data_IF_111894541192
#
_entry.id   IF_111894541192
#
_cell.length_a   1.000
_cell.length_b   1.000
_cell.length_c   1.000
_cell.angle_alpha   90.00
_cell.angle_beta   90.00
_cell.angle_gamma   90.00
#
_symmetry.space_group_name_H-M   'P 1'
#
loop_
_entity.id
_entity.type
_entity.pdbx_description
1 polymer ?
#
# COMPACT_ATOMS: atom_id res chain seq x y z
N UNK A 1 -12.96 17.67 31.44
CA UNK A 1 -12.68 18.81 30.28
C UNK A 1 -12.69 18.42 28.63
N UNK A 2 -13.30 18.64 28.48
CA UNK A 2 -13.11 18.87 26.80
C UNK A 2 -11.85 19.67 25.83
N UNK A 3 -11.61 19.12 24.64
CA UNK A 3 -10.61 19.53 23.99
C UNK A 3 -10.95 20.92 23.76
N UNK A 4 -11.90 21.59 23.52
CA UNK A 4 -12.43 23.05 23.42
C UNK A 4 -12.18 23.95 24.35
N UNK A 5 -12.39 22.96 25.40
CA UNK A 5 -12.07 23.53 27.18
C UNK A 5 -10.71 23.97 27.20
N UNK A 6 -10.26 22.56 26.75
CA UNK A 6 -8.68 22.80 27.21
C UNK A 6 -7.76 23.87 26.29
N UNK A 7 -8.31 24.18 24.83
CA UNK A 7 -7.41 25.25 24.45
C UNK A 7 -7.79 26.29 24.80
N UNK A 8 -9.30 26.99 25.48
CA UNK A 8 -9.87 27.84 26.02
C UNK A 8 -8.97 28.16 27.24
N UNK A 9 -8.61 27.24 28.20
CA UNK A 9 -7.81 27.41 29.52
C UNK A 9 -6.25 28.09 28.93
N UNK A 10 -6.03 27.20 27.91
CA UNK A 10 -4.19 27.59 27.79
C UNK A 10 -4.53 28.76 26.70
N UNK A 11 -5.29 29.23 26.10
CA UNK A 11 -5.35 30.11 25.22
C UNK A 11 -5.12 31.28 26.30
N UNK A 12 -6.30 31.52 27.35
CA UNK A 12 -6.40 32.55 28.14
C UNK A 12 -5.03 32.56 29.11
N UNK A 13 -4.39 31.47 29.31
CA UNK A 13 -3.33 31.64 30.46
C UNK A 13 -2.02 31.98 29.60
N UNK A 14 -1.94 31.63 28.45
CA UNK A 14 -0.58 32.24 27.27
C UNK A 14 0.37 31.19 27.36
N UNK A 15 -0.09 29.85 27.73
CA UNK A 15 0.52 28.77 27.96
C UNK A 15 0.38 28.27 26.26
N UNK A 16 1.59 27.19 26.45
CA UNK A 16 2.00 26.75 24.94
C UNK A 16 0.96 25.57 24.28
N UNK A 17 0.49 25.92 22.70
CA UNK A 17 -1.06 24.93 22.87
C UNK A 17 -0.60 23.83 22.18
N UNK A 18 0.98 23.13 22.63
CA UNK A 18 1.54 22.47 21.34
C UNK A 18 1.74 20.91 22.53
N UNK A 19 1.56 19.93 21.96
CA UNK A 19 1.87 18.68 22.99
C UNK A 19 2.42 17.56 21.68
N UNK A 20 3.24 16.91 21.94
CA UNK A 20 4.26 16.32 22.34
C UNK A 20 3.86 14.71 22.14
N UNK A 21 3.90 13.97 21.34
CA UNK A 21 3.50 12.37 21.82
C UNK A 21 4.53 11.45 20.67
N UNK A 22 4.72 10.44 21.65
CA UNK A 22 6.48 9.58 20.81
C UNK A 22 5.32 7.92 21.27
N UNK A 23 5.29 7.58 19.82
CA UNK A 23 4.99 6.20 19.94
C UNK A 23 6.26 5.26 19.26
N UNK A 24 6.69 4.23 19.64
CA UNK A 24 7.52 3.32 19.70
C UNK A 24 6.63 1.66 19.30
N UNK A 25 7.01 1.75 17.88
CA UNK A 25 7.00 0.53 17.66
C UNK A 25 7.36 -1.46 18.17
N UNK A 26 6.65 -2.34 18.80
CA UNK A 26 7.42 -3.45 18.76
C UNK A 26 8.49 -3.77 18.54
N UNK A 27 9.52 -3.93 19.10
CA UNK A 27 11.10 -4.56 18.79
C UNK A 27 10.75 -5.45 17.89
N UNK A 28 11.17 -5.68 16.53
CA UNK A 28 11.62 -6.21 15.28
C UNK A 28 12.78 -7.19 15.95
N UNK A 29 13.12 -8.21 15.28
CA UNK A 29 14.48 -8.85 15.13
C UNK A 29 14.34 -9.55 14.04
N UNK A 30 15.71 -9.63 13.49
CA UNK A 30 16.44 -9.69 12.22
C UNK A 30 17.46 -10.60 12.61
N UNK A 31 18.17 -11.89 12.43
CA UNK A 31 19.54 -12.54 12.45
C UNK A 31 20.04 -12.40 11.43
N UNK A 32 21.05 -11.29 10.29
CA UNK A 32 21.39 -11.66 9.56
C UNK A 32 22.52 -13.00 8.70
N UNK A 33 22.85 -13.51 9.90
CA UNK A 33 23.65 -14.84 9.32
C UNK A 33 22.93 -16.30 9.31
N UNK A 34 21.16 -16.25 10.31
CA UNK A 34 20.55 -17.33 10.07
C UNK A 34 19.41 -16.96 9.69
N UNK A 35 19.33 -16.03 8.71
CA UNK A 35 17.64 -15.31 8.59
C UNK A 35 16.26 -15.77 8.77
N UNK A 36 16.36 -16.11 10.38
CA UNK A 36 15.12 -16.11 11.12
C UNK A 36 15.05 -14.44 11.80
N UNK A 37 13.78 -14.71 11.88
CA UNK A 37 13.74 -13.17 13.21
C UNK A 37 12.32 -13.11 12.84
N UNK A 38 11.43 -11.95 13.44
CA UNK A 38 10.26 -11.42 13.13
C UNK A 38 11.03 -9.59 13.02
N UNK A 39 10.34 -9.98 11.48
CA UNK A 39 10.83 -8.55 10.95
C UNK A 39 10.12 -7.21 11.12
N UNK A 40 8.56 -8.12 10.87
CA UNK A 40 7.70 -6.96 10.68
C UNK A 40 6.80 -7.01 12.21
N UNK A 41 6.74 -6.01 12.64
CA UNK A 41 5.67 -5.84 13.90
C UNK A 41 4.01 -6.42 13.57
N UNK A 42 3.74 -6.00 12.81
CA UNK A 42 2.08 -6.79 11.65
C UNK A 42 2.39 -7.13 10.15
N UNK A 43 1.16 -8.00 10.16
CA UNK A 43 0.66 -8.42 8.71
C UNK A 43 -0.64 -8.01 8.52
N UNK A 44 -0.26 -7.33 6.98
CA UNK A 44 -1.96 -7.64 6.43
C UNK A 44 -2.06 -9.05 5.23
N UNK A 45 -3.16 -9.39 5.72
CA UNK A 45 -3.58 -10.90 4.61
C UNK A 45 -4.45 -10.28 4.00
N UNK A 46 -4.28 -10.93 2.50
CA UNK A 46 -5.40 -10.49 1.31
C UNK A 46 -5.45 -11.68 0.10
N UNK A 47 -6.40 -11.33 -0.26
CA UNK A 47 -7.08 -12.40 -1.38
C UNK A 47 -7.36 -11.42 -2.83
N UNK A 48 -6.93 -12.12 -3.91
CA UNK A 48 -7.09 -11.29 -5.02
C UNK A 48 -7.61 -12.25 -5.87
N UNK A 49 -8.76 -11.91 -6.85
CA UNK A 49 -9.51 -12.97 -7.85
C UNK A 49 -8.93 -11.28 -9.30
N UNK A 50 -9.02 -11.95 -10.30
CA UNK A 50 -9.50 -11.24 -11.42
C UNK A 50 -10.04 -12.21 -12.72
N UNK A 51 -10.86 -11.93 -13.46
CA UNK A 51 -11.74 -12.08 -14.34
C UNK A 51 -10.68 -12.02 -15.72
N UNK A 52 -10.40 -12.46 -16.61
CA UNK A 52 -9.56 -12.76 -17.98
C UNK A 52 -10.27 -12.94 -19.06
N UNK A 53 -10.64 -12.25 -20.25
CA UNK A 53 -10.74 -12.72 -21.45
C UNK A 53 -9.65 -12.82 -22.27
N UNK A 54 -9.46 -13.75 -22.95
CA UNK A 54 -8.42 -13.70 -23.65
C UNK A 54 -8.91 -14.18 -25.66
N UNK A 55 -8.36 -13.21 -26.30
CA UNK A 55 -8.97 -13.42 -27.91
C UNK A 55 -7.93 -14.56 -27.99
N UNK A 56 -8.63 -15.69 -28.55
CA UNK A 56 -8.05 -16.76 -29.56
C UNK A 56 -6.93 -16.97 -30.69
N UNK A 57 -7.03 -15.66 -31.26
CA UNK A 57 -6.62 -15.76 -32.31
C UNK A 57 -5.47 -14.74 -32.01
N UNK A 58 -5.46 -13.33 -31.41
CA UNK A 58 -4.46 -12.25 -31.49
C UNK A 58 -3.45 -12.80 -30.15
N UNK A 59 -4.09 -13.62 -28.88
CA UNK A 59 -3.41 -13.68 -27.60
C UNK A 59 -3.53 -12.37 -26.50
N UNK A 60 -4.36 -11.63 -27.56
CA UNK A 60 -4.54 -10.22 -26.43
C UNK A 60 -5.62 -10.36 -24.92
N UNK A 61 -5.35 -10.38 -24.47
CA UNK A 61 -5.99 -10.45 -22.80
C UNK A 61 -6.12 -8.96 -22.05
N UNK A 62 -7.77 -9.20 -22.15
CA UNK A 62 -8.39 -8.11 -21.38
C UNK A 62 -8.70 -8.26 -19.56
N UNK A 63 -8.50 -7.44 -18.81
CA UNK A 63 -8.75 -8.15 -17.57
C UNK A 63 -10.30 -7.37 -17.34
N UNK A 64 -11.64 -8.31 -17.27
CA UNK A 64 -12.83 -7.74 -17.34
C UNK A 64 -13.77 -7.52 -15.85
N UNK A 65 -12.87 -8.32 -15.13
CA UNK A 65 -12.90 -8.00 -13.55
C UNK A 65 -12.17 -8.14 -12.43
N UNK A 66 -12.38 -7.35 -11.30
CA UNK A 66 -11.05 -7.57 -10.49
C UNK A 66 -11.95 -7.76 -9.03
N UNK A 67 -11.57 -8.60 -8.25
CA UNK A 67 -11.82 -8.02 -6.83
C UNK A 67 -10.63 -8.16 -5.46
N UNK A 68 -10.65 -7.59 -5.32
CA UNK A 68 -9.61 -7.42 -3.82
C UNK A 68 -9.98 -7.52 -2.50
N UNK A 69 -9.77 -8.33 -1.55
CA UNK A 69 -10.12 -8.52 -0.46
C UNK A 69 -8.65 -8.50 0.63
N UNK A 70 -8.96 -7.62 1.31
CA UNK A 70 -7.59 -6.98 2.14
C UNK A 70 -8.39 -6.82 3.60
N UNK A 71 -7.88 -7.63 4.71
CA UNK A 71 -7.98 -6.93 6.14
C UNK A 71 -6.85 -6.47 6.87
N UNK A 72 -6.80 -4.95 6.81
CA UNK A 72 -5.84 -3.69 6.98
C UNK A 72 -6.31 -3.19 8.32
N UNK A 73 -6.90 -4.46 9.13
CA UNK A 73 -7.05 -4.11 10.67
C UNK A 73 -8.38 -2.87 11.14
N UNK A 74 -8.04 -1.70 11.65
CA UNK A 74 -9.12 -0.78 11.97
C UNK A 74 -8.93 0.65 10.51
N UNK A 75 -10.07 0.75 9.84
CA UNK A 75 -9.84 1.90 8.68
C UNK A 75 -9.73 3.18 9.48
N UNK A 76 -9.03 4.27 9.17
CA UNK A 76 -8.92 5.17 9.56
C UNK A 76 -9.29 6.18 8.83
N UNK A 77 -9.06 6.00 7.33
CA UNK A 77 -9.12 6.39 6.15
C UNK A 77 -10.06 5.92 4.99
N UNK A 78 -11.14 5.81 5.16
CA UNK A 78 -11.56 4.29 3.97
C UNK A 78 -11.52 4.37 2.59
N UNK A 79 -11.44 6.29 2.10
CA UNK A 79 -10.98 7.05 0.67
C UNK A 79 -9.72 6.73 0.19
N UNK A 80 -8.44 6.63 1.11
CA UNK A 80 -7.01 6.44 0.79
C UNK A 80 -7.14 4.85 0.76
N UNK A 81 -7.37 4.23 1.93
CA UNK A 81 -7.57 2.42 1.55
C UNK A 81 -7.87 2.71 0.24
N UNK A 82 -8.78 2.36 0.11
CA UNK A 82 -9.62 2.26 -1.49
C UNK A 82 -8.12 2.34 -2.38
N UNK A 83 -7.89 3.82 -2.25
CA UNK A 83 -6.89 4.10 -3.41
C UNK A 83 -5.72 3.29 -3.67
N UNK A 84 -4.96 3.05 -1.87
CA UNK A 84 -4.06 2.18 -2.26
C UNK A 84 -4.09 0.62 -2.56
N UNK A 85 -5.57 0.22 -2.38
CA UNK A 85 -5.43 -1.01 -2.68
C UNK A 85 -6.04 -1.09 -4.06
N UNK A 86 -6.82 0.17 -4.76
CA UNK A 86 -6.56 -0.18 -6.44
C UNK A 86 -5.37 0.54 -7.07
N UNK A 87 -4.46 1.00 -6.50
CA UNK A 87 -3.42 1.66 -7.29
C UNK A 87 -2.48 0.41 -6.78
N UNK A 88 -2.33 -0.63 -5.63
CA UNK A 88 -1.51 -1.82 -5.79
C UNK A 88 -2.05 -2.72 -7.42
N UNK A 89 -3.49 -3.12 -7.43
CA UNK A 89 -4.09 -3.74 -8.38
C UNK A 89 -3.71 -3.35 -9.79
N UNK A 90 -3.79 -1.75 -9.75
CA UNK A 90 -3.63 -1.12 -11.94
C UNK A 90 -1.93 -1.37 -11.65
N UNK A 91 -0.87 -1.01 -10.64
CA UNK A 91 0.48 -2.08 -11.04
C UNK A 91 0.74 -2.92 -11.03
N UNK A 92 -0.06 -3.87 -10.58
CA UNK A 92 -0.21 -5.45 -10.78
C UNK A 92 -0.67 -5.89 -12.43
N UNK A 93 -1.69 -5.48 -12.53
CA UNK A 93 -2.43 -5.38 -13.56
C UNK A 93 -1.47 -5.58 -14.72
N UNK A 94 -1.07 -3.84 -14.52
CA UNK A 94 0.44 -3.75 -15.59
C UNK A 94 1.38 -4.59 -15.68
N UNK A 95 2.11 -4.56 -14.62
CA UNK A 95 3.35 -5.71 -14.15
C UNK A 95 2.91 -6.97 -14.91
N UNK A 96 1.71 -7.62 -15.23
CA UNK A 96 1.15 -9.08 -15.68
C UNK A 96 0.54 -8.73 -17.44
N UNK A 97 0.78 -7.35 -17.82
CA UNK A 97 0.08 -7.17 -18.96
C UNK A 97 1.15 -6.67 -19.92
N UNK A 98 1.21 -5.59 -18.96
CA UNK A 98 2.33 -4.54 -20.38
C UNK A 98 3.78 -4.32 -20.03
N UNK A 99 4.36 -4.84 -18.34
CA UNK A 99 5.69 -4.35 -18.05
C UNK A 99 6.65 -5.27 -18.83
N UNK A 100 7.22 -5.06 -19.63
CA UNK A 100 8.71 -5.78 -20.19
C UNK A 100 9.53 -5.25 -20.21
N UNK A 101 10.37 -5.41 -18.56
CA UNK A 101 11.91 -5.45 -18.43
C UNK A 101 12.77 -5.95 -19.61
N UNK A 102 12.72 -6.02 -20.92
CA UNK A 102 14.01 -6.56 -21.64
C UNK A 102 15.09 -5.79 -21.69
N UNK A 103 15.96 -6.14 -21.80
CA UNK A 103 17.38 -5.00 -22.13
C UNK A 103 18.22 -6.00 -22.58
N UNK A 104 18.02 -6.27 -23.88
CA UNK A 104 18.88 -7.19 -24.86
C UNK A 104 20.44 -5.99 -25.00
N UNK A 105 21.47 -6.30 -24.41
CA UNK A 105 23.07 -5.93 -24.42
C UNK A 105 23.06 -5.08 -23.82
N UNK A 106 22.11 -4.78 -22.03
CA UNK A 106 22.06 -4.04 -21.02
C UNK A 106 21.12 -2.15 -21.56
N UNK A 107 20.76 -2.10 -22.92
CA UNK A 107 20.47 -1.28 -23.19
C UNK A 107 18.36 -1.50 -23.35
N UNK A 108 17.94 -0.54 -22.19
CA UNK A 108 16.46 -0.84 -21.84
C UNK A 108 15.82 -0.38 -23.50
N UNK A 109 15.15 -1.12 -23.80
CA UNK A 109 13.95 -0.61 -24.46
C UNK A 109 13.00 -0.40 -24.15
N UNK A 110 12.63 1.42 -23.99
CA UNK A 110 11.24 1.73 -23.60
C UNK A 110 10.19 0.89 -24.40
N UNK A 111 9.94 0.37 -23.51
CA UNK A 111 7.97 -0.16 -23.49
C UNK A 111 7.22 1.28 -24.41
N UNK A 112 7.06 1.02 -25.47
CA UNK A 112 6.15 2.26 -25.92
C UNK A 112 4.92 2.25 -24.65
N UNK A 113 4.88 3.38 -24.10
CA UNK A 113 3.74 3.71 -23.65
C UNK A 113 2.62 4.62 -24.30
N UNK A 114 2.11 3.54 -25.37
CA UNK A 114 0.89 3.69 -26.30
C UNK A 114 -0.44 3.52 -26.04
#
# INVERSE_FOLDING_TARGET
>A
MTFTEAVGVLRNTGRDMRAHGWWAAPKTFWDREKCPGSNYMSYAYGACGAEVEIDPITGKTDVTDFVAVHDMGRIINHAATVGQVGGGVSMGVGYALTENADTPGGVTRAADLD
#
